data_IF_394855549571
#
_entry.id   IF_394855549571
#
_cell.length_a   1.000
_cell.length_b   1.000
_cell.length_c   1.000
_cell.angle_alpha   90.00
_cell.angle_beta   90.00
_cell.angle_gamma   90.00
#
_symmetry.space_group_name_H-M   'P 1'
#
loop_
_entity.id
_entity.type
_entity.pdbx_description
1 polymer ?
#
# COMPACT_ATOMS: atom_id res chain seq x y z
N UNK A 1 23.65 5.63 -25.12
CA UNK A 1 23.24 6.05 -24.38
C UNK A 1 21.64 5.82 -24.31
N UNK A 2 20.82 6.04 -25.27
CA UNK A 2 19.23 5.71 -25.49
C UNK A 2 19.47 4.23 -24.65
N UNK A 3 19.67 3.21 -25.44
CA UNK A 3 19.59 1.93 -24.39
C UNK A 3 19.66 2.36 -23.26
N UNK A 4 20.78 2.54 -22.50
CA UNK A 4 21.11 2.50 -21.19
C UNK A 4 19.54 2.73 -20.14
N UNK A 5 19.68 4.10 -20.49
CA UNK A 5 18.46 5.17 -20.08
C UNK A 5 16.80 4.33 -20.39
N UNK A 6 17.22 3.50 -21.45
CA UNK A 6 15.58 2.80 -21.44
C UNK A 6 15.66 1.27 -20.35
N UNK A 7 16.69 0.93 -20.79
CA UNK A 7 16.82 -0.51 -19.76
C UNK A 7 16.56 0.35 -18.42
N UNK A 8 17.45 1.37 -17.36
CA UNK A 8 17.12 1.34 -16.49
C UNK A 8 16.03 2.33 -15.95
N UNK A 9 15.34 2.81 -17.06
CA UNK A 9 13.99 3.18 -16.54
C UNK A 9 12.87 2.45 -16.69
N UNK A 10 13.27 1.07 -17.40
CA UNK A 10 12.24 -0.05 -17.73
C UNK A 10 12.31 -0.54 -15.92
N UNK A 11 13.37 -1.00 -15.44
CA UNK A 11 13.64 -1.76 -14.60
C UNK A 11 13.30 -0.91 -12.77
N UNK A 12 13.11 0.60 -13.17
CA UNK A 12 12.69 1.48 -11.64
C UNK A 12 11.16 1.08 -12.20
N UNK A 13 10.94 1.68 -13.33
CA UNK A 13 9.04 1.53 -13.25
C UNK A 13 8.58 0.03 -12.78
N UNK A 14 9.68 -1.39 -13.29
CA UNK A 14 9.19 -2.53 -12.92
C UNK A 14 8.89 -2.61 -11.48
N UNK A 15 9.43 -1.81 -10.92
CA UNK A 15 10.23 -2.46 -9.13
C UNK A 15 8.83 -1.34 -8.56
N UNK A 16 8.63 -0.51 -9.18
CA UNK A 16 7.54 0.52 -8.99
C UNK A 16 6.66 0.41 -8.99
N UNK A 17 5.84 -0.58 -10.03
CA UNK A 17 4.77 -1.26 -10.58
C UNK A 17 4.42 -2.68 -9.72
N UNK A 18 5.38 -3.27 -9.09
CA UNK A 18 5.64 -4.54 -8.54
C UNK A 18 5.04 -3.92 -7.11
N UNK A 19 5.97 -3.50 -6.28
CA UNK A 19 5.44 -2.85 -5.22
C UNK A 19 3.96 -2.12 -4.75
N UNK A 20 3.32 -1.37 -5.78
CA UNK A 20 2.48 -0.71 -6.00
C UNK A 20 1.37 -1.96 -6.15
N UNK A 21 0.99 -2.86 -6.65
CA UNK A 21 0.53 -4.18 -6.37
C UNK A 21 0.65 -5.03 -5.22
N UNK A 22 1.49 -4.71 -4.36
CA UNK A 22 1.81 -5.80 -3.14
C UNK A 22 1.01 -5.15 -2.59
N UNK A 23 1.24 -3.11 -2.33
CA UNK A 23 0.48 -2.88 -1.05
C UNK A 23 -0.66 -2.55 -1.37
N UNK A 24 -1.30 -2.74 -2.43
CA UNK A 24 -3.22 -2.48 -2.85
C UNK A 24 -3.51 -4.12 -2.55
N UNK A 25 -2.70 -5.03 -2.68
CA UNK A 25 -3.07 -6.43 -2.25
C UNK A 25 -3.18 -6.43 -0.82
N UNK A 26 -2.34 -5.92 0.19
CA UNK A 26 -2.12 -5.58 1.07
C UNK A 26 -3.42 -5.15 1.70
N UNK A 27 -3.64 -3.51 1.31
CA UNK A 27 -5.35 -2.78 1.60
C UNK A 27 -5.93 -3.56 1.73
N UNK A 28 -6.41 -4.22 0.62
CA UNK A 28 -7.43 -5.24 0.25
C UNK A 28 -7.57 -6.21 1.63
N UNK A 29 -6.58 -7.10 1.44
CA UNK A 29 -6.76 -8.18 2.87
C UNK A 29 -6.80 -7.25 4.60
N UNK A 30 -6.09 -6.10 4.38
CA UNK A 30 -6.48 -5.59 5.87
C UNK A 30 -7.79 -4.80 6.04
N UNK A 31 -8.55 -4.51 4.64
CA UNK A 31 -10.16 -3.79 5.16
C UNK A 31 -11.09 -5.66 4.79
N UNK A 32 -10.50 -6.13 4.56
CA UNK A 32 -10.90 -8.00 4.46
C UNK A 32 -11.35 -8.19 6.23
N UNK A 33 -9.97 -8.19 6.94
CA UNK A 33 -10.28 -8.20 8.22
C UNK A 33 -10.58 -7.23 9.20
N UNK A 34 -10.78 -5.84 8.65
CA UNK A 34 -11.19 -4.76 9.07
C UNK A 34 -12.65 -4.88 9.23
N UNK A 35 -13.47 -5.53 7.76
CA UNK A 35 -14.85 -5.84 7.66
C UNK A 35 -15.58 -6.90 8.40
N UNK A 36 -14.58 -7.69 9.07
CA UNK A 36 -15.03 -9.25 10.14
C UNK A 36 -14.57 -8.68 11.99
N UNK A 37 -14.68 -7.47 11.78
CA UNK A 37 -14.47 -6.67 13.41
C UNK A 37 -13.08 -6.97 13.76
N UNK A 38 -12.04 -7.40 13.09
CA UNK A 38 -10.77 -7.61 13.31
C UNK A 38 -10.05 -6.20 13.86
N UNK A 39 -8.93 -5.85 15.26
CA UNK A 39 -8.52 -5.23 15.76
C UNK A 39 -7.50 -4.79 14.75
N UNK A 40 -6.88 -3.58 14.92
CA UNK A 40 -5.63 -2.43 14.22
C UNK A 40 -4.51 -4.16 14.37
N UNK A 41 -4.12 -4.50 15.03
CA UNK A 41 -3.63 -5.36 15.26
C UNK A 41 -3.66 -6.73 14.28
N UNK A 42 -4.31 -7.30 13.84
CA UNK A 42 -4.52 -8.27 13.13
C UNK A 42 -5.28 -7.72 11.34
N UNK A 43 -5.89 -6.44 11.45
CA UNK A 43 -5.21 -5.87 10.20
C UNK A 43 -3.93 -5.55 9.76
N UNK A 44 -2.97 -4.94 10.63
CA UNK A 44 -1.84 -5.04 10.51
C UNK A 44 -0.84 -6.25 9.83
N UNK A 45 -1.18 -7.07 10.89
CA UNK A 45 -0.42 -8.69 10.55
C UNK A 45 -0.89 -9.24 8.98
N UNK A 46 -1.90 -8.88 8.95
CA UNK A 46 -3.05 -9.46 7.67
C UNK A 46 -2.27 -8.53 6.53
N UNK A 47 -1.86 -7.43 6.68
CA UNK A 47 -1.42 -6.47 5.59
C UNK A 47 -0.11 -6.94 5.65
N UNK A 48 0.67 -6.96 6.52
CA UNK A 48 2.29 -7.25 6.81
C UNK A 48 2.16 -8.58 5.74
N UNK A 49 2.02 -9.52 6.17
CA UNK A 49 1.50 -10.97 5.19
C UNK A 49 1.58 -10.71 3.74
N UNK A 50 0.26 -10.15 3.41
CA UNK A 50 -0.07 -9.76 2.13
C UNK A 50 0.45 -8.72 1.09
N UNK A 51 1.90 -8.01 2.12
CA UNK A 51 2.52 -7.07 1.15
C UNK A 51 3.78 -7.40 0.54
N UNK A 52 3.94 -8.90 0.63
CA UNK A 52 5.00 -9.72 0.28
C UNK A 52 6.34 -8.75 0.37
N UNK A 53 6.30 -8.54 1.47
CA UNK A 53 8.10 -7.68 2.29
C UNK A 53 7.99 -6.30 1.99
N UNK A 54 6.65 -5.77 1.28
CA UNK A 54 6.68 -4.22 0.98
C UNK A 54 6.08 -3.51 2.25
N UNK A 55 5.72 -4.04 3.29
CA UNK A 55 5.69 -3.37 4.32
C UNK A 55 6.12 -4.11 5.94
N UNK A 56 6.83 -3.00 6.81
CA UNK A 56 7.94 -3.81 8.01
C UNK A 56 7.11 -4.68 8.39
N UNK A 57 7.50 -5.41 9.40
CA UNK A 57 6.59 -5.94 10.72
C UNK A 57 6.24 -5.14 12.00
N UNK A 58 5.46 -4.93 11.86
CA UNK A 58 4.05 -3.86 13.17
C UNK A 58 3.98 -2.72 12.25
N UNK A 59 4.09 -2.80 11.10
CA UNK A 59 3.29 -1.58 10.15
C UNK A 59 2.14 -1.04 10.99
N UNK A 60 1.97 0.44 11.57
CA UNK A 60 0.73 0.65 12.04
C UNK A 60 0.26 2.00 11.48
N UNK A 61 0.99 1.93 9.93
CA UNK A 61 0.88 3.28 9.15
C UNK A 61 -0.30 3.37 8.19
N UNK A 62 -1.34 2.65 8.52
CA UNK A 62 -2.85 2.72 8.16
C UNK A 62 -3.55 3.67 8.85
N UNK A 63 -4.88 3.88 7.85
CA UNK A 63 -6.15 4.55 8.25
C UNK A 63 -7.24 3.67 8.08
N UNK A 64 -8.24 3.61 8.55
CA UNK A 64 -9.48 2.85 8.72
C UNK A 64 -10.86 4.18 8.51
N UNK A 65 -11.94 4.32 7.57
CA UNK A 65 -12.91 5.04 7.60
C UNK A 65 -13.67 5.47 8.44
N UNK A 66 -14.33 3.82 9.03
CA UNK A 66 -14.91 3.56 9.80
C UNK A 66 -14.38 2.13 11.07
N UNK A 67 -15.07 1.69 12.07
CA UNK A 67 -14.59 0.29 12.59
C UNK A 67 -15.77 -0.32 12.53
N UNK A 68 -16.01 -1.85 12.31
CA UNK A 68 -17.24 -2.24 12.31
C UNK A 68 -17.67 -2.70 13.40
N UNK A 69 -18.67 -2.65 13.63
CA UNK A 69 -19.37 -3.17 15.03
C UNK A 69 -20.71 -3.36 15.13
N UNK A 70 -21.13 -4.15 15.57
CA UNK A 70 -22.43 -4.94 16.01
C UNK A 70 -24.03 -4.00 15.14
N UNK A 71 -23.86 -2.68 15.04
CA UNK A 71 -24.31 -1.58 14.75
C UNK A 71 -24.28 -1.12 13.35
N UNK A 72 -22.89 -1.48 12.68
CA UNK A 72 -22.05 -0.96 11.02
C UNK A 72 -22.72 -2.10 9.91
N UNK A 73 -23.31 -3.06 10.11
CA UNK A 73 -23.84 -4.19 9.20
C UNK A 73 -23.90 -3.67 7.93
N UNK A 74 -23.23 -3.97 6.93
CA UNK A 74 -23.41 -3.23 5.50
C UNK A 74 -22.53 -1.99 4.92
N UNK A 75 -22.45 -1.50 5.94
CA UNK A 75 -21.32 0.08 6.10
C UNK A 75 -20.15 -0.25 5.64
N UNK A 76 -19.90 0.45 4.57
CA UNK A 76 -18.31 0.19 4.18
C UNK A 76 -17.43 0.32 4.79
N UNK A 77 -15.96 -0.23 4.97
CA UNK A 77 -15.03 0.17 5.76
C UNK A 77 -14.20 -0.04 4.81
N UNK A 78 -13.03 1.43 4.59
CA UNK A 78 -11.96 1.51 3.66
C UNK A 78 -10.89 1.59 4.67
N UNK A 79 -9.76 0.40 3.83
CA UNK A 79 -8.60 0.94 4.92
C UNK A 79 -7.48 1.44 3.77
N UNK A 80 -6.79 1.96 3.91
CA UNK A 80 -5.94 3.16 3.28
C UNK A 80 -4.21 2.96 3.95
N UNK A 81 -3.56 2.74 3.03
CA UNK A 81 -2.61 2.72 3.87
C UNK A 81 -1.55 4.18 3.45
N UNK A 82 -1.03 4.66 4.54
CA UNK A 82 -0.18 6.52 4.38
C UNK A 82 0.76 6.15 3.65
N UNK A 83 0.96 6.78 2.27
CA UNK A 83 2.25 6.60 1.90
C UNK A 83 3.77 7.12 2.65
N UNK A 84 3.34 8.13 3.51
CA UNK A 84 4.24 8.69 4.54
C UNK A 84 4.62 7.85 5.42
N UNK A 85 4.30 7.02 6.07
CA UNK A 85 4.15 6.06 6.81
C UNK A 85 5.26 4.53 6.25
N UNK A 86 5.76 4.71 4.71
CA UNK A 86 5.92 3.25 3.83
C UNK A 86 7.29 3.50 4.53
N UNK A 87 8.56 2.70 4.37
CA UNK A 87 9.61 2.83 4.54
C UNK A 87 10.47 3.30 3.91
N UNK A 88 11.54 3.67 3.46
CA UNK A 88 12.77 4.22 3.08
C UNK A 88 12.66 4.17 1.50
N UNK A 89 13.17 2.92 1.87
CA UNK A 89 13.25 2.20 0.13
C UNK A 89 12.35 1.83 -1.02
N UNK A 90 10.82 1.76 -0.32
CA UNK A 90 9.50 1.79 -0.58
C UNK A 90 9.34 3.40 -1.44
N UNK A 91 9.55 4.05 -0.34
CA UNK A 91 9.39 5.70 -0.76
C UNK A 91 10.35 5.86 -1.69
N UNK A 92 11.12 5.44 -1.70
CA UNK A 92 12.56 6.01 -3.09
C UNK A 92 12.75 5.04 -4.27
N UNK A 93 11.10 4.27 -4.16
CA UNK A 93 10.73 3.22 -5.83
C UNK A 93 9.95 4.53 -5.77
N UNK A 94 9.02 5.45 -5.47
CA UNK A 94 8.17 6.27 -5.84
C UNK A 94 8.99 7.51 -6.60
N UNK A 95 10.51 7.76 -6.33
CA UNK A 95 11.28 8.73 -6.57
C UNK A 95 11.84 8.20 -7.85
N UNK A 96 11.07 8.42 -8.84
CA UNK A 96 12.33 8.20 -10.06
C UNK A 96 12.98 9.10 -10.76
N UNK A 97 14.03 9.12 -10.25
CA UNK A 97 15.24 10.10 -10.62
C UNK A 97 15.81 9.99 -12.01
N UNK A 98 15.70 10.04 -13.40
CA UNK A 98 15.96 9.98 -14.46
C UNK A 98 16.57 11.40 -14.11
N UNK A 99 17.97 11.07 -14.63
CA UNK A 99 19.35 11.87 -15.29
C UNK A 99 18.26 12.64 -16.60
N UNK A 100 18.33 13.65 -16.19
CA UNK A 100 17.87 15.01 -16.98
C UNK A 100 16.21 15.56 -17.15
N UNK A 101 15.69 14.54 -16.20
CA UNK A 101 14.05 15.08 -16.02
C UNK A 101 14.03 15.68 -14.45
N UNK A 102 13.07 16.69 -14.44
CA UNK A 102 12.85 16.64 -12.54
C UNK A 102 12.25 15.36 -12.27
N UNK A 103 12.69 15.39 -10.99
CA UNK A 103 11.64 14.21 -9.64
C UNK A 103 10.54 13.96 -9.97
N UNK A 104 9.47 13.07 -10.24
CA UNK A 104 8.46 12.79 -10.47
C UNK A 104 8.12 11.81 -9.07
N UNK A 105 7.45 12.45 -7.77
CA UNK A 105 7.20 11.27 -7.02
C UNK A 105 5.52 11.16 -7.48
N UNK A 106 5.42 10.23 -7.14
CA UNK A 106 4.38 9.03 -7.85
C UNK A 106 3.73 8.72 -6.10
N UNK A 107 2.73 9.24 -6.03
CA UNK A 107 1.69 8.92 -4.98
C UNK A 107 0.43 8.65 -5.35
N UNK A 108 0.84 6.90 -5.56
CA UNK A 108 -0.75 5.98 -5.77
C UNK A 108 -1.62 6.08 -4.42
N UNK A 109 -2.92 6.47 -4.65
CA UNK A 109 -3.83 5.47 -3.79
C UNK A 109 -3.80 4.21 -3.56
N UNK A 110 -3.41 4.08 -2.08
CA UNK A 110 -3.21 2.55 -1.95
C UNK A 110 -4.72 2.03 -0.59
N UNK A 111 -5.52 1.83 -1.12
CA UNK A 111 -6.74 1.72 -0.50
C UNK A 111 -7.77 0.40 -1.08
N UNK A 112 -8.12 0.05 -0.15
CA UNK A 112 -9.22 -1.88 0.12
C UNK A 112 -10.60 -1.08 0.75
N UNK A 113 -11.69 -1.12 0.13
CA UNK A 113 -12.95 -0.95 0.44
C UNK A 113 -13.87 -2.08 0.70
N UNK A 114 -14.30 -2.98 1.79
CA UNK A 114 -15.52 -3.87 2.00
C UNK A 114 -16.33 -3.80 2.71
N UNK A 115 -17.39 -4.39 2.82
CA UNK A 115 -18.39 -3.78 3.62
C UNK A 115 -18.19 -5.02 4.93
N UNK A 116 -18.64 -4.27 6.22
CA UNK A 116 -19.14 -4.69 7.25
C UNK A 116 -20.13 -6.21 7.63
N UNK A 117 -19.35 -7.13 8.06
CA UNK A 117 -20.16 -8.29 8.50
C UNK A 117 -20.41 -8.51 9.73
#
# INVERSE_FOLDING_TARGET
>A
GLLAILVFGLLEYGLAFWQVQNLRAAAREGARVAAVRGDDGEISDAMVSSSAGSLDPGFSGFSKSTTCDDDSDGVPVTVTINNGSLSGSVREAFDVSIPFLPPITLNPTLSGTFRCE
#
